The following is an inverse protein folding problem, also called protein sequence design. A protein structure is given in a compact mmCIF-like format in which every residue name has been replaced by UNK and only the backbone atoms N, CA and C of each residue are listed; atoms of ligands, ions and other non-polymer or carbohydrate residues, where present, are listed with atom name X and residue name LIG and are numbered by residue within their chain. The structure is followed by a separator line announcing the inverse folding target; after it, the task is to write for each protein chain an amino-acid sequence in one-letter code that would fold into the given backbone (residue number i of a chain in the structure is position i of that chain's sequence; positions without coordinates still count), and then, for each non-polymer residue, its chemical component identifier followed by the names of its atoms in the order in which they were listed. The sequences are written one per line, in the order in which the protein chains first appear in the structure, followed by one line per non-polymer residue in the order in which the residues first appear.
data_IF_051969898463
#
_entry.id   IF_051969898463
#
_cell.length_a   1.000
_cell.length_b   1.000
_cell.length_c   1.000
_cell.angle_alpha   90.00
_cell.angle_beta   90.00
_cell.angle_gamma   90.00
#
_symmetry.space_group_name_H-M   'P 1'
#
loop_
_entity.id
_entity.type
_entity.pdbx_description
1 polymer ?
#
# COMPACT_ATOMS: atom_id res chain seq x y z
N UNK A 1 -4.54 8.06 7.04
CA UNK A 1 -5.97 8.16 7.06
C UNK A 1 -6.44 9.42 5.33
N UNK A 2 -6.80 8.22 4.32
CA UNK A 2 -7.50 9.06 3.46
C UNK A 2 -8.68 9.41 3.16
N UNK A 3 -8.68 10.84 2.60
CA UNK A 3 -10.04 11.27 2.08
C UNK A 3 -10.53 12.46 3.76
N UNK A 4 -9.49 12.53 4.09
CA UNK A 4 -9.85 13.16 5.78
C UNK A 4 -10.36 15.15 5.95
N UNK A 5 -11.08 15.26 6.20
CA UNK A 5 -11.74 16.47 6.34
C UNK A 5 -13.01 16.29 5.33
N UNK A 6 -13.46 15.49 4.59
CA UNK A 6 -15.04 15.01 4.29
C UNK A 6 -16.26 15.10 5.12
N UNK A 7 -16.95 15.77 4.95
CA UNK A 7 -17.89 15.80 5.82
C UNK A 7 -19.11 16.09 5.01
N UNK A 8 -20.77 16.38 5.49
CA UNK A 8 -22.03 16.39 5.02
C UNK A 8 -22.07 17.68 4.26
N UNK A 9 -21.38 18.71 4.80
CA UNK A 9 -21.07 19.81 3.37
C UNK A 9 -20.06 19.88 2.61
N UNK A 10 -18.89 19.16 2.59
CA UNK A 10 -17.85 18.88 1.56
C UNK A 10 -18.43 17.96 0.62
N UNK A 11 -18.66 16.93 0.86
CA UNK A 11 -19.13 16.07 0.52
C UNK A 11 -20.40 16.77 -0.71
N UNK A 12 -21.05 17.86 -0.86
CA UNK A 12 -21.86 18.30 -1.72
C UNK A 12 -21.34 19.17 -2.61
N UNK A 13 -19.85 19.67 -1.82
CA UNK A 13 -18.83 20.48 -2.72
C UNK A 13 -18.67 19.81 -3.73
N UNK A 14 -17.67 18.94 -3.20
CA UNK A 14 -16.93 17.92 -4.26
C UNK A 14 -17.93 17.41 -5.24
N UNK A 15 -18.71 17.15 -5.16
CA UNK A 15 -19.46 16.39 -5.62
C UNK A 15 -20.54 17.09 -7.43
N UNK A 16 -20.56 18.62 -6.86
CA UNK A 16 -20.57 19.12 -7.83
C UNK A 16 -19.71 20.10 -8.58
N UNK A 17 -17.97 19.95 -7.89
CA UNK A 17 -16.65 20.48 -8.53
C UNK A 17 -16.76 19.17 -9.52
N UNK A 18 -16.69 18.13 -9.21
CA UNK A 18 -16.18 16.97 -9.71
C UNK A 18 -16.87 16.62 -11.01
N UNK A 19 -18.57 16.57 -10.87
CA UNK A 19 -19.53 16.09 -11.60
C UNK A 19 -19.80 15.11 -11.24
N UNK A 20 -19.24 14.15 -10.47
CA UNK A 20 -19.29 13.23 -10.41
C UNK A 20 -19.93 12.84 -8.78
N UNK A 21 -20.92 13.22 -8.39
CA UNK A 21 -21.30 12.49 -6.81
C UNK A 21 -21.53 11.12 -6.66
N UNK A 22 -21.23 10.00 -7.14
CA UNK A 22 -21.31 8.96 -7.30
C UNK A 22 -19.36 8.78 -6.59
N UNK A 23 -18.94 9.79 -6.64
CA UNK A 23 -17.19 9.38 -6.47
C UNK A 23 -17.42 10.34 -5.10
N UNK A 24 -18.03 11.38 -5.01
CA UNK A 24 -17.93 11.85 -3.80
C UNK A 24 -18.50 11.24 -2.92
N UNK A 25 -19.42 10.80 -2.57
CA UNK A 25 -20.02 9.53 -1.49
C UNK A 25 -19.37 8.38 -1.54
N UNK A 26 -18.71 7.76 -2.55
CA UNK A 26 -17.77 6.51 -2.41
C UNK A 26 -16.53 6.92 -1.57
N UNK A 27 -16.27 8.72 -1.64
CA UNK A 27 -14.71 8.82 -0.60
C UNK A 27 -15.06 8.91 0.74
N UNK A 28 -16.32 9.78 0.59
CA UNK A 28 -17.01 9.92 2.17
C UNK A 28 -17.45 8.71 2.91
N UNK A 29 -18.03 7.89 2.50
CA UNK A 29 -18.08 6.41 2.83
C UNK A 29 -16.69 5.52 3.12
N UNK A 30 -15.65 5.86 2.56
CA UNK A 30 -14.68 4.87 2.35
C UNK A 30 -13.90 6.13 3.86
N UNK A 31 -13.82 7.19 3.67
CA UNK A 31 -13.39 7.72 5.21
C UNK A 31 -13.73 7.57 6.52
N UNK A 32 -15.21 7.14 6.25
CA UNK A 32 -16.00 6.80 7.70
C UNK A 32 -15.50 5.51 8.37
N UNK A 33 -15.85 4.40 7.41
CA UNK A 33 -14.69 3.38 7.43
C UNK A 33 -13.45 3.20 7.57
N UNK A 34 -12.40 4.23 7.48
CA UNK A 34 -10.93 4.05 7.43
C UNK A 34 -10.79 4.83 8.76
N UNK A 35 -11.41 6.30 9.10
CA UNK A 35 -11.39 7.16 10.47
C UNK A 35 -12.30 5.63 11.54
N UNK A 36 -13.57 5.38 11.30
CA UNK A 36 -13.86 3.99 12.37
C UNK A 36 -12.95 3.11 12.85
N UNK A 37 -12.38 2.78 11.52
CA UNK A 37 -11.39 1.15 12.14
C UNK A 37 -9.69 2.04 12.52
N UNK A 38 -9.55 3.11 12.25
CA UNK A 38 -7.91 3.46 12.15
C UNK A 38 -8.11 4.15 13.16
N UNK A 39 -8.73 5.26 13.36
CA UNK A 39 -8.77 6.93 14.61
C UNK A 39 -9.42 5.60 15.44
N UNK A 40 -10.18 5.11 15.91
CA UNK A 40 -11.64 4.78 17.05
C UNK A 40 -10.83 3.12 17.13
N UNK A 41 -10.45 2.60 16.04
CA UNK A 41 -10.32 1.15 16.59
C UNK A 41 -11.33 -0.07 16.37
N UNK A 42 -12.50 0.93 15.75
CA UNK A 42 -13.96 0.03 15.61
C UNK A 42 -13.42 -0.99 14.75
N UNK A 43 -14.15 -2.36 14.51
CA UNK A 43 -14.28 -3.49 13.39
C UNK A 43 -14.57 -3.05 11.90
N UNK A 44 -13.76 -3.12 11.17
CA UNK A 44 -13.95 -2.99 9.60
C UNK A 44 -15.12 -3.47 9.39
N UNK A 45 -15.07 -5.23 9.64
CA UNK A 45 -15.78 -5.88 9.07
C UNK A 45 -17.93 -5.57 9.19
N UNK A 46 -17.94 -4.82 10.45
CA UNK A 46 -19.73 -4.25 10.48
C UNK A 46 -19.62 -3.21 9.46
N UNK A 47 -19.01 -2.92 8.93
CA UNK A 47 -18.52 -1.49 7.79
C UNK A 47 -18.72 -2.46 6.19
N UNK A 48 -18.24 -3.20 6.33
CA UNK A 48 -18.11 -4.14 5.06
C UNK A 48 -19.19 -5.09 5.37
N UNK A 49 -19.86 -5.53 6.09
CA UNK A 49 -20.99 -6.66 6.31
C UNK A 49 -22.28 -5.33 6.19
N UNK A 50 -22.39 -4.12 5.76
CA UNK A 50 -23.53 -3.07 5.65
C UNK A 50 -23.31 -3.15 3.79
N UNK A 51 -21.53 -2.85 3.66
CA UNK A 51 -21.76 -2.56 1.99
C UNK A 51 -21.96 -4.08 1.20
N UNK A 52 -22.31 -5.02 2.04
CA UNK A 52 -22.47 -6.29 1.20
C UNK A 52 -24.01 -6.87 1.33
N UNK A 53 -24.38 -6.10 1.91
CA UNK A 53 -25.92 -6.21 1.95
C UNK A 53 -26.97 -5.21 1.21
N UNK A 54 -26.21 -4.02 0.88
CA UNK A 54 -26.59 -3.23 -0.30
C UNK A 54 -25.79 -3.82 -1.65
N UNK A 55 -25.10 -4.21 -1.47
CA UNK A 55 -24.65 -5.16 -3.07
C UNK A 55 -25.01 -6.34 -3.08
N UNK A 56 -25.44 -7.14 -2.62
CA UNK A 56 -26.74 -8.20 -2.28
C UNK A 56 -28.22 -7.66 -2.94
N UNK A 57 -28.17 -6.86 -2.31
CA UNK A 57 -30.05 -5.85 -2.52
C UNK A 57 -29.95 -5.50 -4.02
N UNK A 58 -28.69 -4.96 -4.64
CA UNK A 58 -28.57 -4.49 -5.88
C UNK A 58 -28.02 -5.78 -6.85
N UNK A 59 -28.08 -6.62 -6.75
CA UNK A 59 -27.15 -7.92 -7.53
C UNK A 59 -25.90 -7.37 -7.63
N UNK A 60 -25.01 -6.50 -7.10
CA UNK A 60 -23.78 -6.21 -7.73
C UNK A 60 -22.56 -6.75 -7.17
N UNK A 61 -21.42 -7.32 -7.70
CA UNK A 61 -20.58 -8.23 -7.29
C UNK A 61 -19.28 -7.54 -6.88
N UNK A 62 -19.07 -5.69 -7.24
CA UNK A 62 -18.00 -5.07 -6.83
C UNK A 62 -18.66 -3.16 -6.98
N UNK A 63 -18.21 -2.82 -6.05
CA UNK A 63 -17.95 -1.77 -5.64
C UNK A 63 -18.61 -0.77 -6.82
N UNK A 64 -18.32 -0.91 -7.76
CA UNK A 64 -18.69 -0.19 -9.08
C UNK A 64 -19.98 -0.57 -9.63
N UNK A 65 -20.64 -0.99 -8.92
CA UNK A 65 -22.00 -1.50 -9.42
C UNK A 65 -22.98 -0.32 -8.75
N UNK A 66 -22.72 0.19 -7.20
CA UNK A 66 -23.18 0.77 -6.92
C UNK A 66 -23.64 2.11 -7.28
N UNK A 67 -24.90 2.51 -7.74
CA UNK A 67 -25.51 4.23 -8.00
C UNK A 67 -24.68 5.02 -6.55
N UNK A 68 -25.52 6.39 -7.35
CA UNK A 68 -25.01 7.41 -6.51
C UNK A 68 -26.11 7.34 -4.83
N UNK A 69 -27.16 7.40 -5.45
CA UNK A 69 -28.29 6.94 -4.28
C UNK A 69 -27.58 5.54 -3.05
N UNK A 70 -27.22 4.65 -3.92
CA UNK A 70 -26.35 3.25 -2.29
C UNK A 70 -25.78 4.18 -1.75
N UNK A 71 -24.31 4.78 -2.31
CA UNK A 71 -23.01 5.08 -1.87
C UNK A 71 -24.10 6.39 -0.56
N UNK A 72 -25.08 7.20 -1.15
CA UNK A 72 -25.50 8.07 0.26
C UNK A 72 -26.39 7.50 1.40
N UNK A 73 -26.71 6.38 0.66
CA UNK A 73 -27.01 5.51 1.79
C UNK A 73 -26.00 4.57 2.48
N UNK A 74 -24.99 4.42 1.91
CA UNK A 74 -24.55 3.94 2.89
C UNK A 74 -23.73 5.05 3.72
N UNK A 75 -23.12 6.12 3.05
CA UNK A 75 -22.75 6.92 3.70
C UNK A 75 -23.76 7.27 5.60
N UNK A 76 -25.15 7.13 5.17
CA UNK A 76 -25.99 7.42 6.09
C UNK A 76 -25.99 6.50 7.29
N UNK A 77 -25.78 5.25 6.82
CA UNK A 77 -25.86 3.63 7.67
C UNK A 77 -24.36 3.87 8.39
N UNK A 78 -23.39 3.84 7.56
CA UNK A 78 -22.03 4.07 8.23
C UNK A 78 -22.06 4.76 9.39
N UNK A 79 -22.66 6.59 9.46
CA UNK A 79 -22.46 7.46 10.14
C UNK A 79 -23.41 6.42 11.85
N UNK A 80 -24.57 6.53 11.23
CA UNK A 80 -25.38 5.65 12.36
C UNK A 80 -24.48 4.40 13.14
N UNK A 81 -23.97 3.58 12.52
CA UNK A 81 -23.10 2.47 13.10
C UNK A 81 -21.96 3.45 14.17
N UNK A 82 -21.16 4.29 12.92
CA UNK A 82 -20.81 4.81 13.94
C UNK A 82 -21.20 5.56 15.26
N UNK A 83 -22.02 5.90 15.50
CA UNK A 83 -22.95 6.68 16.02
C UNK A 83 -23.20 5.18 17.61
N UNK A 84 -23.57 4.49 17.08
CA UNK A 84 -24.06 3.11 17.87
C UNK A 84 -22.70 2.77 18.38
N UNK A 85 -21.36 2.30 17.87
CA UNK A 85 -20.48 2.20 18.40
C UNK A 85 -19.20 3.21 19.22
N UNK A 86 -19.71 4.52 18.96
CA UNK A 86 -19.15 5.77 19.57
C UNK A 86 -19.54 6.38 20.92
N UNK A 87 -21.46 6.26 20.75
CA UNK A 87 -22.03 6.86 21.04
C UNK A 87 -22.16 8.51 21.13
N UNK A 88 -21.66 9.02 20.14
CA UNK A 88 -21.54 10.07 19.47
C UNK A 88 -21.72 10.32 18.11
N UNK A 89 -21.95 11.40 17.26
CA UNK A 89 -22.32 11.41 16.02
C UNK A 89 -20.69 11.35 14.90
N UNK A 90 -20.79 10.49 14.43
CA UNK A 90 -19.79 11.11 13.39
C UNK A 90 -19.03 12.82 13.05
N UNK A 91 -17.60 12.97 13.21
CA UNK A 91 -17.44 14.52 13.76
C UNK A 91 -17.35 15.36 11.93
N UNK A 92 -18.09 16.37 11.93
CA UNK A 92 -18.55 17.07 11.26
C UNK A 92 -17.50 18.18 10.77
N UNK A 93 -16.57 18.30 12.00
CA UNK A 93 -16.07 19.87 11.84
C UNK A 93 -14.15 18.67 11.37
N UNK A 94 -13.64 19.32 9.96
CA UNK A 94 -12.54 18.71 9.96
C UNK A 94 -11.10 18.76 10.98
N UNK A 95 -11.45 19.76 11.75
CA UNK A 95 -10.07 20.08 12.45
C UNK A 95 -10.04 18.72 13.48
N UNK A 96 -11.76 18.34 14.64
CA UNK A 96 -12.04 17.31 15.37
C UNK A 96 -11.29 16.26 14.61
N UNK A 97 -11.28 15.87 13.55
CA UNK A 97 -11.29 14.29 12.76
C UNK A 97 -9.75 14.63 12.08
N UNK A 98 -9.06 15.90 11.94
CA UNK A 98 -7.63 15.71 11.84
C UNK A 98 -6.89 15.45 13.35
N UNK A 99 -7.28 16.36 14.33
CA UNK A 99 -7.21 16.07 15.60
C UNK A 99 -6.83 14.39 16.00
N UNK A 100 -7.97 13.67 16.07
CA UNK A 100 -8.59 12.71 16.68
C UNK A 100 -7.45 11.07 15.42
N UNK A 101 -7.33 12.22 14.06
CA UNK A 101 -6.14 11.14 13.06
C UNK A 101 -5.09 11.58 13.88
N UNK A 102 -4.15 12.44 14.06
CA UNK A 102 -3.11 12.80 15.11
C UNK A 102 -2.93 11.69 15.88
N UNK A 103 -4.00 11.79 17.28
CA UNK A 103 -3.73 10.78 18.26
C UNK A 103 -3.73 9.76 18.10
N UNK A 104 -4.22 8.99 16.57
CA UNK A 104 -4.16 7.63 15.90
C UNK A 104 -2.98 7.02 15.78
N UNK A 105 -2.29 8.23 14.90
CA UNK A 105 -0.95 7.60 14.53
C UNK A 105 -0.06 7.83 15.88
N UNK A 106 0.24 8.68 16.55
CA UNK A 106 0.84 8.56 17.66
C UNK A 106 0.49 7.34 18.95
N UNK A 107 -0.69 6.91 18.85
CA UNK A 107 -1.26 5.31 19.12
C UNK A 107 -0.52 4.51 18.57
N UNK A 108 -0.62 4.42 17.78
CA UNK A 108 0.37 3.03 16.66
C UNK A 108 1.31 3.16 16.73
N UNK A 109 2.15 3.61 17.30
CA UNK A 109 3.50 3.86 17.93
C UNK A 109 3.47 2.22 18.70
N UNK A 110 2.70 2.27 19.51
CA UNK A 110 2.42 1.27 20.77
C UNK A 110 1.47 -0.31 20.45
N UNK A 111 1.56 -0.40 19.04
CA UNK A 111 0.36 -1.46 18.61
C UNK A 111 1.50 -2.65 18.42
N UNK A 112 0.76 -3.76 18.73
CA UNK A 112 1.56 -5.01 19.38
C UNK A 112 2.40 -5.21 17.74
N UNK A 113 2.03 -5.54 16.44
CA UNK A 113 2.78 -5.04 15.57
C UNK A 113 4.03 -4.58 15.06
N UNK A 114 3.22 -3.02 15.74
CA UNK A 114 4.48 -1.93 15.45
C UNK A 114 6.21 -2.28 16.20
N UNK A 115 5.69 -2.59 17.51
CA UNK A 115 6.48 -3.20 18.57
C UNK A 115 7.02 -4.49 18.24
N UNK A 116 6.44 -5.38 17.04
CA UNK A 116 7.14 -6.38 17.18
C UNK A 116 7.91 -6.07 15.28
N UNK A 117 7.84 -5.28 14.92
CA UNK A 117 8.70 -5.09 13.93
C UNK A 117 9.59 -4.19 14.48
N UNK A 118 9.93 -3.12 15.18
CA UNK A 118 10.57 -2.56 15.95
C UNK A 118 11.46 -3.42 16.63
N UNK A 119 11.28 -4.58 17.28
CA UNK A 119 12.08 -5.55 17.90
C UNK A 119 13.10 -6.14 17.03
N UNK A 120 12.19 -6.43 16.10
CA UNK A 120 12.97 -7.35 14.63
C UNK A 120 14.09 -6.88 14.05
N UNK A 121 14.14 -5.19 13.80
CA UNK A 121 14.87 -4.24 12.88
C UNK A 121 15.86 -3.49 13.76
N UNK A 122 15.71 -3.83 15.54
CA UNK A 122 16.55 -3.36 16.38
C UNK A 122 16.03 -1.81 16.76
N UNK A 123 14.95 -1.18 16.34
CA UNK A 123 14.10 -0.22 16.12
C UNK A 123 14.38 0.46 17.80
N UNK A 124 15.11 1.42 18.20
CA UNK A 124 14.73 2.31 20.06
C UNK A 124 13.19 2.29 20.10
N UNK A 125 12.71 1.76 21.46
CA UNK A 125 11.24 1.77 21.54
C UNK A 125 10.89 3.39 22.07
N UNK A 126 11.98 4.47 22.51
CA UNK A 126 11.75 5.54 22.65
C UNK A 126 11.82 6.77 21.52
N UNK A 127 12.32 6.31 19.99
CA UNK A 127 12.30 7.14 19.28
C UNK A 127 10.72 8.06 19.09
N UNK A 128 9.82 7.57 19.20
CA UNK A 128 8.38 7.42 19.10
C UNK A 128 8.24 7.91 17.31
N UNK A 129 7.32 8.41 17.32
CA UNK A 129 6.92 8.71 15.56
C UNK A 129 6.87 10.09 14.87
N UNK A 130 6.26 10.11 14.07
CA UNK A 130 5.60 11.33 13.32
C UNK A 130 4.79 11.35 12.30
N UNK A 131 4.13 12.68 12.33
CA UNK A 131 2.70 12.92 11.69
C UNK A 131 3.25 13.96 10.42
N UNK A 132 2.54 13.07 9.13
CA UNK A 132 2.38 14.36 7.79
C UNK A 132 1.02 14.60 7.25
N UNK A 133 0.94 15.78 7.27
CA UNK A 133 -0.61 16.32 7.15
C UNK A 133 -0.32 16.31 5.69
N UNK A 134 -0.96 15.83 4.59
CA UNK A 134 -1.36 15.99 3.02
C UNK A 134 -2.14 16.62 2.29
N UNK A 135 -2.00 16.98 1.20
CA UNK A 135 -2.69 17.21 0.32
C UNK A 135 -3.54 15.82 -0.27
N UNK A 136 -4.82 15.52 -0.24
CA UNK A 136 -5.35 14.74 -0.39
C UNK A 136 -5.40 14.54 -2.12
N UNK A 137 -5.06 13.93 -3.31
CA UNK A 137 -5.15 13.37 -4.28
C UNK A 137 -5.21 12.38 -4.81
N UNK A 138 -6.46 12.27 -5.76
CA UNK A 138 -7.59 11.36 -5.69
C UNK A 138 -7.08 10.62 -6.82
N UNK A 139 -7.06 9.52 -6.99
CA UNK A 139 -6.91 8.12 -8.42
C UNK A 139 -8.22 7.77 -8.68
N UNK A 140 -8.74 7.68 -7.79
CA UNK A 140 -10.13 7.21 -8.17
C UNK A 140 -11.06 8.40 -9.03
N UNK A 141 -10.78 9.16 -9.75
CA UNK A 141 -11.85 10.44 -10.57
C UNK A 141 -12.01 10.26 -11.78
N UNK A 142 -11.97 8.78 -12.53
CA UNK A 142 -12.14 8.03 -13.40
C UNK A 142 -10.78 7.80 -14.14
N UNK A 143 -11.27 7.59 -15.45
CA UNK A 143 -9.69 6.77 -16.68
C UNK A 143 -8.69 7.52 -16.59
N UNK A 144 -8.82 8.57 -16.16
CA UNK A 144 -7.60 9.65 -16.66
C UNK A 144 -6.78 9.66 -15.12
N UNK A 145 -7.60 9.10 -13.70
CA UNK A 145 -6.72 9.12 -12.72
C UNK A 145 -6.54 7.27 -12.35
N UNK A 146 -5.20 7.16 -11.26
CA UNK A 146 -4.57 5.67 -10.93
C UNK A 146 -3.81 6.34 -9.82
N UNK A 147 -3.47 4.70 -9.38
CA UNK A 147 -2.38 4.81 -8.32
C UNK A 147 -1.65 3.93 -8.08
N UNK A 148 -0.45 3.71 -8.14
CA UNK A 148 0.59 3.38 -8.22
C UNK A 148 1.80 2.42 -7.26
N UNK A 149 2.10 1.63 -7.17
CA UNK A 149 3.84 1.39 -6.52
C UNK A 149 4.77 1.22 -7.40
N UNK A 150 5.96 1.53 -7.22
CA UNK A 150 6.97 0.99 -8.29
C UNK A 150 8.00 1.43 -7.38
N UNK A 151 9.32 0.71 -7.43
CA UNK A 151 10.49 0.51 -7.57
C UNK A 151 11.55 1.02 -8.70
N UNK A 152 12.45 1.67 -8.55
CA UNK A 152 13.70 1.94 -9.63
C UNK A 152 14.45 1.19 -10.16
N UNK A 153 14.71 0.06 -9.42
CA UNK A 153 15.06 -1.02 -9.72
C UNK A 153 14.32 -2.81 -9.26
N UNK A 154 14.11 -3.41 -9.71
CA UNK A 154 14.25 -4.62 -9.33
C UNK A 154 14.42 -5.21 -7.92
N UNK A 155 13.58 -5.56 -7.52
CA UNK A 155 13.67 -5.78 -5.59
C UNK A 155 14.05 -7.13 -5.99
N UNK A 156 13.95 -7.92 -6.41
CA UNK A 156 14.40 -9.36 -6.52
C UNK A 156 15.36 -10.03 -7.12
N UNK A 157 15.84 -9.07 -8.64
CA UNK A 157 17.11 -9.39 -9.04
C UNK A 157 17.99 -8.29 -8.91
N UNK A 158 17.60 -7.22 -8.57
CA UNK A 158 18.44 -5.99 -9.01
C UNK A 158 18.65 -5.82 -10.24
N UNK A 159 18.08 -5.89 -11.50
CA UNK A 159 17.99 -5.02 -12.36
C UNK A 159 17.26 -3.41 -12.71
N UNK A 160 18.45 -3.20 -13.37
CA UNK A 160 18.28 -1.50 -13.61
C UNK A 160 17.23 -1.40 -14.61
N UNK A 161 15.68 -1.21 -14.12
CA UNK A 161 14.84 -1.11 -14.39
C UNK A 161 13.43 -0.93 -13.56
N UNK A 162 12.39 -0.14 -14.16
CA UNK A 162 11.30 0.22 -12.98
C UNK A 162 10.58 -1.25 -12.95
N UNK A 163 9.97 -1.82 -11.78
CA UNK A 163 9.42 -2.38 -11.61
C UNK A 163 7.98 -1.97 -10.26
N UNK A 164 7.28 -2.74 -10.19
CA UNK A 164 5.91 -1.92 -9.54
C UNK A 164 4.15 -2.19 -10.41
N UNK A 165 3.13 -1.35 -9.95
CA UNK A 165 2.44 -1.63 -10.51
C UNK A 165 1.07 -1.00 -10.34
N UNK A 166 0.40 -0.57 -10.91
CA UNK A 166 -0.73 0.28 -10.84
C UNK A 166 -2.06 0.19 -11.41
N UNK A 167 -2.62 0.72 -10.72
CA UNK A 167 -4.54 0.31 -11.30
C UNK A 167 -5.11 2.02 -11.60
N UNK A 168 -5.75 2.01 -12.73
CA UNK A 168 -6.73 2.95 -13.36
C UNK A 168 -7.39 2.95 -12.31
N UNK A 169 -8.20 4.23 -12.17
CA UNK A 169 -9.20 4.78 -11.41
C UNK A 169 -9.18 4.25 -9.78
N UNK A 170 -8.23 4.00 -9.07
CA UNK A 170 -8.60 3.47 -7.97
C UNK A 170 -7.52 4.53 -6.93
N UNK A 171 -7.95 4.14 -5.57
CA UNK A 171 -7.08 4.83 -4.55
C UNK A 171 -5.93 3.72 -3.50
N UNK A 172 -5.17 4.42 -2.98
CA UNK A 172 -3.87 3.23 -2.63
C UNK A 172 -4.62 2.38 -2.17
N UNK A 173 -5.22 2.27 -1.14
CA UNK A 173 -5.72 0.93 -0.61
C UNK A 173 -6.39 -0.01 -1.44
N UNK A 174 -6.92 0.37 -2.63
CA UNK A 174 -7.54 -0.75 -3.56
C UNK A 174 -5.96 -1.47 -4.50
N UNK A 175 -4.80 -1.30 -4.50
CA UNK A 175 -4.03 -1.43 -4.63
C UNK A 175 -3.39 -2.75 -4.08
N UNK A 176 -3.51 -2.73 -2.53
CA UNK A 176 -2.82 -3.46 -1.87
C UNK A 176 -4.23 -4.93 -1.08
N UNK A 177 -5.45 -4.48 -1.31
CA UNK A 177 -6.39 -5.13 -1.02
C UNK A 177 -6.98 -6.36 -1.80
N UNK A 178 -6.30 -6.06 -3.27
CA UNK A 178 -6.33 -7.42 -3.93
C UNK A 178 -7.26 -7.66 -4.75
N UNK A 179 -8.31 -6.60 -4.29
CA UNK A 179 -9.75 -6.75 -5.44
C UNK A 179 -9.86 -6.84 -6.94
N UNK A 180 -9.07 -6.15 -7.20
CA UNK A 180 -8.58 -5.70 -8.43
C UNK A 180 -7.42 -6.25 -9.09
N UNK A 181 -6.71 -6.87 -10.26
CA UNK A 181 -5.85 -7.20 -10.23
C UNK A 181 -5.15 -5.90 -10.93
N UNK A 182 -3.80 -5.34 -10.25
CA UNK A 182 -2.80 -4.63 -10.73
C UNK A 182 -2.11 -4.93 -11.71
N UNK A 183 -1.96 -3.60 -12.71
CA UNK A 183 -0.98 -3.96 -14.26
C UNK A 183 0.41 -3.32 -13.97
N UNK A 184 1.31 -4.01 -14.34
CA UNK A 184 2.59 -3.72 -14.59
C UNK A 184 3.12 -2.24 -14.77
N UNK A 185 3.87 -1.84 -14.21
CA UNK A 185 4.00 -0.02 -14.58
C UNK A 185 4.48 0.11 -15.76
N UNK A 186 5.29 -0.91 -16.65
CA UNK A 186 5.95 -0.80 -17.83
C UNK A 186 4.64 -0.61 -18.62
N UNK A 187 3.35 -0.89 -18.68
CA UNK A 187 2.14 -0.25 -19.37
C UNK A 187 1.45 0.61 -19.24
N UNK A 188 2.04 1.05 -17.90
CA UNK A 188 1.55 3.00 -17.68
C UNK A 188 2.21 3.64 -18.84
N UNK A 189 3.27 3.18 -19.85
CA UNK A 189 3.64 3.84 -20.93
C UNK A 189 2.84 3.72 -21.83
N UNK A 190 1.77 3.14 -22.27
CA UNK A 190 0.67 2.60 -23.00
C UNK A 190 -0.23 3.42 -22.41
N UNK A 191 -1.27 3.18 -21.80
CA UNK A 191 -1.80 4.46 -20.98
C UNK A 191 -2.00 5.39 -20.97
N UNK A 192 -1.08 6.26 -20.22
CA UNK A 192 -0.45 7.37 -19.94
C UNK A 192 1.10 7.74 -19.97
N UNK A 193 1.17 8.25 -21.38
CA UNK A 193 2.59 8.24 -21.77
C UNK A 193 3.14 9.24 -21.33
N UNK A 194 2.79 10.16 -20.94
CA UNK A 194 3.71 12.05 -20.35
C UNK A 194 3.20 11.26 -18.52
N UNK A 195 2.68 10.85 -17.92
CA UNK A 195 2.60 10.38 -16.56
C UNK A 195 3.86 9.00 -16.55
N UNK A 196 4.29 8.11 -16.97
CA UNK A 196 4.83 7.19 -17.42
C UNK A 196 6.21 7.92 -17.40
N UNK A 197 6.85 8.92 -18.24
CA UNK A 197 7.71 9.65 -18.72
C UNK A 197 8.31 10.54 -17.55
N UNK A 198 7.64 11.33 -16.88
CA UNK A 198 7.44 12.45 -15.89
C UNK A 198 8.06 11.31 -14.33
N UNK A 199 7.83 10.28 -14.40
CA UNK A 199 7.75 9.20 -13.61
C UNK A 199 8.81 8.42 -13.57
N UNK A 200 9.55 8.35 -14.58
CA UNK A 200 10.78 7.46 -15.05
C UNK A 200 12.31 9.15 -14.92
N UNK A 201 11.54 10.29 -15.66
CA UNK A 201 13.13 10.98 -14.73
C UNK A 201 12.45 11.36 -13.19
N UNK A 202 11.63 11.24 -12.41
CA UNK A 202 11.61 11.33 -11.29
C UNK A 202 11.94 10.30 -10.38
N UNK A 203 11.86 8.99 -10.98
CA UNK A 203 12.69 7.94 -10.16
C UNK A 203 14.23 7.93 -10.77
N UNK A 204 14.61 8.25 -11.33
CA UNK A 204 16.06 8.44 -11.92
C UNK A 204 16.52 9.43 -10.98
N UNK A 205 15.99 10.76 -11.23
CA UNK A 205 16.18 11.76 -9.68
C UNK A 205 16.41 11.32 -8.49
N UNK A 206 15.49 10.70 -7.90
CA UNK A 206 15.77 9.54 -6.78
C UNK A 206 16.64 9.14 -6.43
N UNK A 207 16.90 8.10 -6.94
CA UNK A 207 17.76 7.24 -6.85
C UNK A 207 19.08 8.31 -7.55
N UNK A 208 19.34 8.81 -8.15
CA UNK A 208 20.87 9.48 -8.21
C UNK A 208 20.86 10.49 -7.19
N UNK A 209 19.46 10.63 -6.20
CA UNK A 209 19.76 11.78 -5.15
C UNK A 209 20.38 11.39 -3.51
N UNK A 210 19.34 10.27 -3.24
CA UNK A 210 19.72 9.48 -1.89
C UNK A 210 21.25 8.40 -2.49
N UNK A 211 21.21 7.71 -3.58
CA UNK A 211 22.42 6.86 -3.94
C UNK A 211 22.03 5.53 -3.84
N UNK A 212 20.54 5.35 -3.94
CA UNK A 212 20.06 3.71 -3.52
C UNK A 212 18.68 3.66 -4.31
N UNK A 213 18.30 2.36 -4.54
CA UNK A 213 17.10 1.95 -5.06
C UNK A 213 15.59 2.30 -4.01
N UNK A 214 14.74 2.93 -5.07
CA UNK A 214 13.83 3.98 -4.09
C UNK A 214 12.20 2.63 -4.19
N UNK A 215 11.74 2.80 -3.12
CA UNK A 215 10.30 2.31 -3.19
C UNK A 215 9.69 3.87 -3.49
N UNK A 216 8.66 3.86 -4.23
CA UNK A 216 7.88 5.05 -4.14
C UNK A 216 6.21 4.63 -4.72
N UNK A 217 5.33 5.28 -4.31
CA UNK A 217 4.27 5.98 -4.11
C UNK A 217 3.72 6.80 -4.83
N UNK A 218 3.01 6.76 -5.90
CA UNK A 218 2.45 8.04 -6.30
C UNK A 218 1.08 8.08 -7.11
N UNK A 219 0.38 8.78 -7.29
CA UNK A 219 -1.06 9.05 -7.95
C UNK A 219 -0.89 10.12 -9.12
N UNK A 220 -2.39 9.44 -10.13
CA UNK A 220 -1.99 10.21 -10.89
C UNK A 220 -3.90 10.98 -10.67
N UNK A 221 -3.24 11.94 -11.22
CA UNK A 221 -5.42 12.83 -10.73
C UNK A 221 -5.36 13.81 -11.78
N UNK A 222 -6.16 12.95 -12.55
CA UNK A 222 -6.88 13.73 -14.07
C UNK A 222 -5.58 13.91 -15.03
N UNK A 223 -4.65 12.80 -15.58
CA UNK A 223 -3.74 12.88 -16.00
C UNK A 223 -2.14 13.39 -14.91
N UNK A 224 -2.57 14.15 -13.87
CA UNK A 224 -1.12 14.82 -13.49
C UNK A 224 -0.51 13.76 -12.39
N UNK A 225 0.88 13.84 -12.38
CA UNK A 225 1.13 12.90 -11.63
C UNK A 225 1.95 13.41 -10.11
N UNK A 226 1.41 13.28 -9.29
CA UNK A 226 1.98 13.90 -7.87
C UNK A 226 2.64 11.99 -7.07
N UNK A 227 4.05 12.60 -6.52
CA UNK A 227 4.89 11.72 -5.46
C UNK A 227 4.17 12.03 -4.62
N UNK A 228 4.04 10.41 -4.02
CA UNK A 228 3.42 10.56 -2.44
C UNK A 228 3.91 10.34 -1.15
N UNK A 229 5.08 9.44 -1.47
CA UNK A 229 6.10 8.86 -0.72
C UNK A 229 7.22 8.36 -1.80
N UNK A 230 8.44 8.34 -0.97
CA UNK A 230 9.70 7.50 -0.92
C UNK A 230 10.46 7.31 -0.18
N UNK A 231 10.76 5.89 -0.23
CA UNK A 231 11.90 5.52 0.58
C UNK A 231 12.73 5.00 0.49
N UNK A 232 13.87 3.92 0.59
CA UNK A 232 14.64 2.88 0.18
C UNK A 232 14.34 1.57 0.04
N UNK A 233 15.02 1.50 -0.96
CA UNK A 233 13.66 -0.01 -1.35
C UNK A 233 14.15 -1.15 -0.33
N UNK A 234 13.50 -1.97 -0.18
CA UNK A 234 14.01 -3.26 0.71
C UNK A 234 13.65 -3.96 -0.70
N UNK A 235 14.65 -5.00 -0.29
CA UNK A 235 15.84 -6.29 -1.64
C UNK A 235 15.99 -7.55 -1.05
N UNK A 236 15.84 -8.45 -1.70
CA UNK A 236 16.92 -9.60 -1.62
C UNK A 236 17.50 -9.23 -1.57
N UNK A 237 18.45 -10.45 -0.79
CA UNK A 237 20.25 -9.89 -0.60
C UNK A 237 20.88 -10.33 -1.62
N UNK A 238 20.54 -11.02 -2.90
CA UNK A 238 21.23 -10.55 -4.02
C UNK A 238 20.72 -9.92 -5.19
N UNK A 239 19.49 -9.37 -5.16
CA UNK A 239 19.37 -7.89 -5.40
C UNK A 239 20.39 -6.80 -4.71
N UNK A 240 20.66 -6.78 -3.24
CA UNK A 240 21.10 -5.79 -2.56
C UNK A 240 22.56 -5.59 -3.22
N UNK A 241 23.52 -7.25 -3.36
CA UNK A 241 24.65 -7.40 -4.25
C UNK A 241 24.75 -6.67 -5.38
N UNK A 242 24.13 -7.06 -6.31
CA UNK A 242 23.69 -6.56 -7.74
C UNK A 242 23.72 -4.98 -7.85
N UNK A 243 22.88 -4.54 -7.28
CA UNK A 243 22.52 -2.98 -7.07
C UNK A 243 24.12 -2.33 -6.56
N UNK A 244 24.26 -2.75 -5.78
CA UNK A 244 26.08 -1.91 -4.76
C UNK A 244 26.74 -2.23 -6.08
N UNK A 245 26.90 -3.33 -7.15
CA UNK A 245 28.15 -3.24 -7.70
C UNK A 245 27.74 -2.48 -9.29
N UNK A 246 26.59 -2.50 -9.43
CA UNK A 246 25.96 -2.04 -10.59
C UNK A 246 26.21 -0.20 -10.24
N UNK A 247 25.85 0.27 -9.02
CA UNK A 247 26.00 1.74 -8.98
C UNK A 247 27.47 2.02 -8.61
N UNK A 248 28.51 1.24 -8.23
CA UNK A 248 29.83 1.81 -8.73
C UNK A 248 30.44 1.79 -10.21
N UNK A 249 29.82 1.03 -10.91
CA UNK A 249 30.21 0.69 -12.00
C UNK A 249 29.45 1.80 -13.04
N UNK A 250 27.88 2.14 -12.60
CA UNK A 250 27.45 3.37 -12.67
C UNK A 250 27.69 5.21 -12.18
N UNK A 251 28.88 4.79 -11.18
CA UNK A 251 29.29 6.24 -10.36
C UNK A 251 28.47 7.03 -9.66
N UNK A 252 27.35 6.24 -9.03
CA UNK A 252 26.53 6.28 -7.92
C UNK A 252 27.17 6.81 -6.48
N UNK A 253 27.90 5.71 -6.48
CA UNK A 253 28.76 5.50 -5.03
C UNK A 253 30.08 4.86 -4.92
N UNK A 254 31.20 4.87 -4.22
CA UNK A 254 32.25 4.54 -3.97
C UNK A 254 32.43 2.97 -3.37
N UNK A 255 33.36 2.11 -3.95
CA UNK A 255 33.32 0.70 -3.82
C UNK A 255 32.97 0.59 -2.33
N UNK A 256 33.70 1.61 -1.27
CA UNK A 256 33.24 1.66 -0.13
C UNK A 256 32.07 1.96 0.92
N UNK A 257 31.17 2.95 0.29
CA UNK A 257 30.27 2.87 0.14
C UNK A 257 29.03 1.98 -0.31
N UNK A 258 29.20 1.08 -1.19
CA UNK A 258 28.72 0.10 -1.54
C UNK A 258 29.12 -1.02 -0.55
N UNK A 259 29.87 -1.05 -0.21
CA UNK A 259 30.22 -2.31 0.95
C UNK A 259 29.41 -1.93 2.36
N UNK A 260 29.79 -0.91 2.89
CA UNK A 260 28.62 -0.11 3.67
C UNK A 260 27.33 -0.42 4.14
N UNK A 261 26.74 -0.54 2.58
CA UNK A 261 25.67 -0.72 2.69
C UNK A 261 24.70 -2.14 2.47
N UNK A 262 25.67 -3.51 2.30
CA UNK A 262 25.48 -5.19 2.42
C UNK A 262 25.71 -4.77 4.13
N UNK A 263 24.46 -5.32 4.24
CA UNK A 263 24.34 -5.93 5.78
C UNK A 263 24.90 -7.48 6.23
N UNK A 264 26.40 -7.65 6.70
CA UNK A 264 26.77 -8.90 7.06
C UNK A 264 25.51 -10.01 6.79
N UNK A 265 24.71 -10.27 7.61
CA UNK A 265 23.57 -11.03 7.94
C UNK A 265 22.90 -11.17 6.37
N UNK A 266 22.47 -10.26 5.25
CA UNK A 266 22.37 -10.96 4.18
C UNK A 266 23.37 -11.67 3.02
N UNK A 267 24.75 -11.65 3.53
CA UNK A 267 25.55 -12.79 2.63
C UNK A 267 25.41 -13.84 2.95
N UNK A 268 24.67 -14.09 4.44
CA UNK A 268 24.45 -15.37 4.85
C UNK A 268 23.42 -15.71 4.03
N UNK A 269 22.06 -15.17 4.65
CA UNK A 269 21.00 -15.59 3.25
C UNK A 269 21.38 -15.97 1.72
N UNK A 270 22.77 -15.78 1.55
CA UNK A 270 22.84 -16.19 0.37
C UNK A 270 23.69 -17.61 0.41
N UNK A 271 24.25 -17.46 1.34
CA UNK A 271 25.15 -19.12 1.94
C UNK A 271 24.07 -20.11 2.38
N UNK A 272 22.63 -20.01 2.19
CA UNK A 272 21.66 -20.90 2.47
C UNK A 272 20.93 -21.38 1.07
N UNK A 273 20.64 -22.66 1.58
CA UNK A 273 20.21 -23.71 0.63
C UNK A 273 19.45 -23.10 -0.31
N UNK A 274 19.34 -23.29 -1.56
CA UNK A 274 18.01 -23.23 -2.43
C UNK A 274 17.55 -23.96 -3.53
N UNK A 275 16.59 -23.86 -4.17
CA UNK A 275 16.29 -24.93 -4.69
C UNK A 275 16.88 -25.01 -6.02
N UNK A 276 17.35 -26.12 -6.47
CA UNK A 276 17.75 -26.43 -7.47
C UNK A 276 17.27 -25.96 -8.71
N UNK A 277 17.69 -24.88 -9.89
CA UNK A 277 16.95 -24.19 -11.08
C UNK A 277 16.34 -25.14 -12.18
N UNK A 278 17.35 -26.35 -12.33
CA UNK A 278 16.48 -27.02 -13.30
C UNK A 278 15.35 -27.70 -12.64
N UNK A 279 15.53 -28.09 -11.42
CA UNK A 279 14.44 -29.11 -10.49
C UNK A 279 13.42 -28.32 -10.94
N UNK A 280 13.65 -26.92 -10.14
CA UNK A 280 12.35 -25.67 -10.25
C UNK A 280 11.65 -25.54 -11.14
N UNK A 281 12.32 -25.87 -12.39
CA UNK A 281 11.98 -25.12 -14.58
C UNK A 281 10.93 -26.28 -14.29
N UNK A 282 11.53 -28.07 -13.66
CA UNK A 282 10.63 -29.20 -13.88
C UNK A 282 9.59 -29.61 -13.09
N UNK A 283 9.47 -28.36 -11.83
CA UNK A 283 7.96 -28.69 -10.91
C UNK A 283 7.33 -28.16 -11.87
N UNK A 284 6.05 -29.34 -11.33
CA UNK A 284 4.83 -28.92 -11.51
C UNK A 284 3.72 -27.87 -10.68
N UNK A 285 3.87 -26.19 -10.62
CA UNK A 285 3.78 -25.51 -9.39
C UNK A 285 2.05 -25.67 -9.38
N UNK A 286 1.91 -25.67 -7.86
CA UNK A 286 0.72 -26.30 -7.36
C UNK A 286 -0.22 -24.36 -7.67
N UNK A 287 0.56 -23.89 -7.35
CA UNK A 287 0.22 -22.17 -7.54
C UNK A 287 1.46 -20.99 -7.78
N UNK A 288 0.91 -19.87 -8.10
CA UNK A 288 1.78 -19.05 -8.45
C UNK A 288 1.27 -17.60 -7.38
N UNK A 289 2.41 -16.85 -6.68
CA UNK A 289 2.15 -16.11 -5.46
C UNK A 289 3.32 -14.40 -6.22
N UNK A 290 3.45 -13.92 -5.83
CA UNK A 290 4.22 -12.74 -5.51
C UNK A 290 4.78 -12.99 -4.27
N UNK A 291 6.48 -13.14 -4.73
CA UNK A 291 7.80 -13.60 -3.68
C UNK A 291 7.30 -12.56 -2.72
N UNK A 292 6.75 -12.52 -1.65
CA UNK A 292 7.35 -11.70 -0.28
C UNK A 292 8.32 -11.47 0.48
N UNK A 293 8.99 -13.08 0.74
CA UNK A 293 10.24 -12.92 1.33
C UNK A 293 11.11 -13.82 0.48
N UNK A 294 12.54 -13.54 0.47
CA UNK A 294 13.41 -14.38 0.00
C UNK A 294 13.89 -15.83 0.08
N UNK A 295 14.51 -16.79 -0.25
CA UNK A 295 14.52 -18.26 0.06
C UNK A 295 13.70 -19.52 -0.30
N UNK A 296 14.00 -20.91 -0.38
CA UNK A 296 13.56 -21.70 -0.42
C UNK A 296 12.87 -21.81 0.95
N UNK A 297 11.66 -21.80 1.31
CA UNK A 297 10.84 -22.46 2.54
C UNK A 297 10.14 -23.90 2.43
N UNK A 298 10.00 -24.50 3.25
CA UNK A 298 9.69 -26.06 3.13
C UNK A 298 8.90 -25.86 4.61
N UNK A 299 7.28 -26.26 4.74
CA UNK A 299 6.59 -26.39 5.60
C UNK A 299 4.92 -26.41 5.92
N UNK A 300 4.40 -26.42 6.78
CA UNK A 300 2.85 -26.35 6.66
C UNK A 300 2.37 -25.01 6.06
N UNK A 301 1.29 -24.90 5.27
CA UNK A 301 0.63 -23.93 4.72
C UNK A 301 -0.19 -23.29 5.43
N UNK A 302 -0.01 -22.22 5.64
CA UNK A 302 -0.96 -21.11 6.38
C UNK A 302 -1.20 -19.81 5.22
N UNK A 303 -2.54 -19.63 5.80
CA UNK A 303 -3.33 -18.76 4.85
C UNK A 303 -3.50 -17.32 5.28
N UNK A 304 -2.95 -17.08 7.12
CA UNK A 304 -3.27 -15.82 7.55
C UNK A 304 -2.05 -15.62 8.40
N UNK A 305 -2.01 -14.35 9.02
CA UNK A 305 -0.47 -13.90 9.74
C UNK A 305 -0.59 -14.57 11.54
N UNK A 306 -1.63 -15.24 12.06
CA UNK A 306 -2.19 -15.34 12.89
C UNK A 306 -1.97 -16.72 12.96
N UNK A 307 -2.83 -17.91 12.27
CA UNK A 307 -2.38 -18.93 11.79
C UNK A 307 -0.63 -19.38 11.48
N UNK A 308 0.04 -18.51 11.06
CA UNK A 308 1.45 -18.68 11.09
C UNK A 308 1.88 -18.89 12.17
N UNK A 309 1.53 -18.15 13.21
CA UNK A 309 1.96 -17.60 14.43
C UNK A 309 1.97 -18.66 15.50
N UNK A 310 1.04 -19.26 15.18
CA UNK A 310 0.97 -20.39 15.88
C UNK A 310 1.18 -21.67 15.67
N UNK A 311 1.10 -22.12 14.61
CA UNK A 311 1.62 -22.98 13.56
C UNK A 311 3.34 -23.08 13.76
N UNK A 312 3.34 -21.95 13.91
CA UNK A 312 5.26 -21.89 13.68
C UNK A 312 5.79 -22.39 15.29
N UNK A 313 4.93 -22.01 16.28
CA UNK A 313 5.71 -23.12 17.30
C UNK A 313 5.35 -24.76 17.47
N UNK A 314 5.34 -24.81 16.64
CA UNK A 314 5.22 -26.47 16.18
C UNK A 314 6.03 -27.30 15.22
N UNK A 315 6.50 -25.83 14.79
CA UNK A 315 7.30 -26.37 13.30
C UNK A 315 7.19 -25.07 12.36
N UNK A 316 8.12 -25.71 11.08
CA UNK A 316 8.50 -24.70 9.68
C UNK A 316 6.98 -24.23 9.42
N UNK A 317 6.74 -23.37 8.64
CA UNK A 317 5.52 -22.89 8.21
C UNK A 317 5.53 -21.83 7.14
N UNK A 318 4.88 -22.35 5.73
CA UNK A 318 4.98 -21.02 4.65
C UNK A 318 3.43 -20.49 4.88
N UNK A 319 3.66 -18.81 5.02
CA UNK A 319 2.54 -18.18 4.84
C UNK A 319 2.25 -17.80 3.12
N UNK A 320 1.56 -18.27 2.69
CA UNK A 320 0.51 -17.54 1.56
C UNK A 320 -0.44 -16.86 1.13
#
# INVERSE_FOLDING_TARGET
ILNLGINDVVVESLARESGNPRWAYDSYRRFITMFADVAMGFDRMEYEGIMDEVKARRGATQDAGLTQEDMAELVERYKALYKKQSGEEFPQQPEEQLLAAIRAVFRSWNNPRAEAYRRMNDIPGDWGTAVNVQTMVFGNMGETSGTGVAFTRDPATGRNALFGEFLMNAQGEDVVAGIRTPQPISQLREVNPEAYAQFEEIAEGLEKHYKDMQDMEFTIERGKLYMLQTRNGKRTAQAALKIAVDMVDEGLCTREEAILRIEPKQLDALLHPRFDEAALKAAEPAAKGLAASPGAGCGGICFTAEDAREQAQHGPVVLV
#
